data_IF_536604428274
#
_entry.id   IF_536604428274
#
_cell.length_a   1.000
_cell.length_b   1.000
_cell.length_c   1.000
_cell.angle_alpha   90.00
_cell.angle_beta   90.00
_cell.angle_gamma   90.00
#
_symmetry.space_group_name_H-M   'P 1'
#
loop_
_entity.id
_entity.type
_entity.pdbx_description
1 polymer ?
#
# COMPACT_ATOMS: atom_id res chain seq x y z
N UNK A 1 30.65 -22.83 -23.49
CA UNK A 1 29.52 -23.00 -23.28
C UNK A 1 29.08 -21.46 -22.03
N UNK A 2 28.38 -20.71 -23.17
CA UNK A 2 27.45 -19.54 -21.85
C UNK A 2 26.12 -20.10 -21.04
N UNK A 3 26.89 -20.34 -20.06
CA UNK A 3 25.80 -20.47 -18.76
C UNK A 3 24.44 -19.33 -18.80
N UNK A 4 23.51 -19.54 -19.79
CA UNK A 4 22.59 -18.93 -19.61
C UNK A 4 21.39 -18.95 -18.29
N UNK A 5 21.59 -18.39 -17.14
CA UNK A 5 21.27 -17.99 -16.07
C UNK A 5 19.61 -17.68 -16.09
N UNK A 6 19.03 -19.05 -16.17
CA UNK A 6 17.71 -18.64 -16.37
C UNK A 6 16.59 -19.00 -14.84
N UNK A 7 17.39 -18.57 -13.64
CA UNK A 7 17.22 -18.71 -12.56
C UNK A 7 17.21 -17.23 -11.88
N UNK A 8 17.10 -16.17 -12.77
CA UNK A 8 16.99 -14.72 -12.62
C UNK A 8 14.93 -14.57 -12.40
N UNK A 9 14.38 -15.44 -13.14
CA UNK A 9 12.37 -15.38 -13.04
C UNK A 9 12.28 -16.28 -12.04
N UNK A 10 12.92 -17.54 -11.56
CA UNK A 10 12.21 -18.29 -10.25
C UNK A 10 13.15 -17.79 -9.06
N UNK A 11 13.54 -16.50 -8.83
CA UNK A 11 14.23 -15.95 -7.43
C UNK A 11 12.98 -14.62 -7.71
N UNK A 12 12.79 -14.05 -9.06
CA UNK A 12 11.45 -13.26 -9.11
C UNK A 12 10.42 -13.35 -9.06
N UNK A 13 9.69 -14.71 -9.25
CA UNK A 13 8.57 -15.46 -9.18
C UNK A 13 8.34 -15.66 -7.61
N UNK A 14 9.45 -16.08 -6.84
CA UNK A 14 9.46 -16.28 -5.14
C UNK A 14 9.30 -15.45 -4.43
N UNK A 15 9.64 -14.32 -5.33
CA UNK A 15 9.46 -12.92 -4.33
C UNK A 15 8.51 -12.26 -4.53
N UNK A 16 7.84 -12.18 -5.90
CA UNK A 16 6.12 -11.62 -6.19
C UNK A 16 5.00 -13.00 -5.29
N UNK A 17 5.77 -13.92 -5.31
CA UNK A 17 4.67 -14.84 -4.34
C UNK A 17 4.67 -14.57 -2.85
N UNK A 18 5.62 -13.89 -2.13
CA UNK A 18 5.10 -13.29 -0.81
C UNK A 18 4.58 -11.78 -1.18
N UNK A 19 5.05 -11.27 -1.81
CA UNK A 19 4.46 -10.14 -2.88
C UNK A 19 2.76 -10.37 -3.26
N UNK A 20 2.72 -11.48 -3.61
CA UNK A 20 0.69 -11.89 -3.52
C UNK A 20 -0.25 -11.29 -2.42
N UNK A 21 0.62 -11.04 -1.32
CA UNK A 21 -0.29 -11.02 -0.18
C UNK A 21 -0.16 -9.09 -0.34
N UNK A 22 0.14 -8.63 -0.41
CA UNK A 22 0.14 -7.47 -0.36
C UNK A 22 -0.21 -6.50 -1.09
N UNK A 23 -1.02 -5.47 -1.42
CA UNK A 23 -1.42 -4.66 -2.28
C UNK A 23 -0.51 -4.01 -2.25
N UNK A 24 -0.40 -3.81 -3.91
CA UNK A 24 0.65 -2.90 -4.30
C UNK A 24 0.77 -1.14 -4.53
N UNK A 25 1.17 -0.54 -4.39
CA UNK A 25 0.92 1.10 -4.42
C UNK A 25 0.13 1.61 -5.26
N UNK A 26 0.58 0.86 -6.40
CA UNK A 26 -0.20 1.42 -7.85
C UNK A 26 -1.71 0.97 -7.97
N UNK A 27 -2.57 -0.61 -7.37
CA UNK A 27 -3.60 -0.49 -7.06
C UNK A 27 -4.39 0.50 -6.05
N UNK A 28 -3.78 0.43 -5.02
CA UNK A 28 -4.12 1.60 -3.96
C UNK A 28 -4.73 2.57 -4.77
N UNK A 29 -3.50 3.30 -5.61
CA UNK A 29 -3.66 4.72 -6.25
C UNK A 29 -5.03 4.73 -7.14
N UNK A 30 -5.05 3.59 -8.35
CA UNK A 30 -5.65 3.81 -9.29
C UNK A 30 -7.31 2.99 -8.71
N UNK A 31 -7.51 2.44 -7.00
CA UNK A 31 -8.16 2.34 -6.62
C UNK A 31 -8.75 3.65 -5.84
N UNK A 32 -8.62 4.47 -4.96
CA UNK A 32 -8.17 5.83 -4.78
C UNK A 32 -8.84 7.26 -5.65
N UNK A 33 -8.20 6.65 -7.12
CA UNK A 33 -8.50 7.95 -7.68
C UNK A 33 -9.73 7.56 -8.38
N UNK A 34 -10.33 6.49 -8.34
CA UNK A 34 -11.69 6.02 -8.93
C UNK A 34 -12.98 6.46 -7.77
N UNK A 35 -12.43 6.15 -6.61
CA UNK A 35 -13.67 6.91 -5.50
C UNK A 35 -13.44 8.36 -5.46
N UNK A 36 -12.30 9.08 -5.91
CA UNK A 36 -12.37 10.74 -6.23
C UNK A 36 -12.85 10.97 -7.24
N UNK A 37 -12.65 10.19 -8.33
CA UNK A 37 -13.35 10.85 -9.78
C UNK A 37 -15.01 10.59 -9.26
N UNK A 38 -15.33 9.76 -8.58
CA UNK A 38 -16.75 9.69 -8.73
C UNK A 38 -17.32 10.74 -7.61
N UNK A 39 -16.90 11.07 -6.67
CA UNK A 39 -16.69 11.80 -5.51
C UNK A 39 -15.66 12.44 -5.30
N UNK A 40 -15.07 13.59 -5.10
CA UNK A 40 -13.98 14.17 -5.19
C UNK A 40 -14.16 14.71 -3.46
N UNK A 41 -15.29 14.45 -2.66
CA UNK A 41 -15.37 14.67 -1.21
C UNK A 41 -15.43 13.01 -0.33
N UNK A 42 -15.08 11.93 -1.23
CA UNK A 42 -15.11 10.63 -0.78
C UNK A 42 -14.65 10.54 0.82
N UNK A 43 -13.13 11.09 1.00
CA UNK A 43 -12.37 11.15 1.91
C UNK A 43 -12.41 12.40 3.54
N UNK A 44 -12.73 13.07 2.76
CA UNK A 44 -13.12 14.83 3.61
C UNK A 44 -13.90 14.51 5.41
N UNK A 45 -12.87 14.72 6.07
CA UNK A 45 -13.54 14.62 7.20
C UNK A 45 -13.53 13.38 7.77
N UNK A 46 -12.87 11.95 7.12
CA UNK A 46 -13.45 10.39 7.14
C UNK A 46 -11.59 9.91 8.18
N UNK A 47 -12.31 9.22 8.85
CA UNK A 47 -10.91 8.13 9.73
C UNK A 47 -10.88 7.14 8.77
N UNK A 48 -9.60 7.19 8.52
CA UNK A 48 -8.88 5.53 7.88
C UNK A 48 -8.55 5.00 8.93
N UNK A 49 -9.26 3.33 8.71
CA UNK A 49 -8.59 2.56 9.38
C UNK A 49 -7.30 1.81 8.24
N UNK A 50 -6.39 1.50 8.38
CA UNK A 50 -5.09 1.04 7.80
C UNK A 50 -4.82 -0.56 8.84
N UNK A 51 -5.71 -1.46 7.94
CA UNK A 51 -5.18 -2.91 8.62
C UNK A 51 -3.41 -3.05 8.07
N UNK A 52 -2.54 -3.30 9.11
CA UNK A 52 -1.21 -3.22 8.01
C UNK A 52 -0.29 -3.95 9.69
N UNK A 53 0.55 -5.12 9.60
CA UNK A 53 1.36 -5.67 11.04
C UNK A 53 2.43 -4.95 10.23
N UNK A 54 2.88 -4.05 9.86
CA UNK A 54 3.79 -3.22 9.98
C UNK A 54 3.56 -1.86 9.28
N UNK A 55 3.39 -0.63 9.50
CA UNK A 55 2.70 0.84 9.13
C UNK A 55 3.94 0.74 8.09
N UNK A 56 5.54 1.18 8.80
CA UNK A 56 6.43 1.24 7.86
C UNK A 56 6.54 0.12 6.67
N UNK A 57 6.10 -0.69 6.10
CA UNK A 57 6.61 -1.19 5.38
C UNK A 57 5.10 -1.33 4.69
N UNK A 58 4.08 -0.99 5.01
CA UNK A 58 2.60 -1.28 4.51
C UNK A 58 3.00 0.10 3.48
N UNK A 59 2.33 -0.21 1.77
CA UNK A 59 1.97 0.60 0.96
C UNK A 59 0.92 1.50 1.20
N UNK A 60 -0.16 0.96 1.63
CA UNK A 60 -1.24 1.23 2.35
C UNK A 60 -1.29 2.48 3.21
N UNK A 61 -0.41 1.97 4.15
CA UNK A 61 -0.26 2.92 5.23
C UNK A 61 0.35 4.78 4.41
N UNK A 62 1.42 3.73 3.76
CA UNK A 62 2.52 5.38 3.10
C UNK A 62 1.67 6.18 2.00
N UNK A 63 0.64 5.41 1.55
CA UNK A 63 -0.28 6.30 0.69
C UNK A 63 -1.12 6.77 1.32
N UNK A 64 -1.81 6.59 2.54
CA UNK A 64 -2.84 7.67 3.02
C UNK A 64 -2.05 8.38 3.82
N UNK A 65 -0.86 8.16 4.43
CA UNK A 65 0.13 9.03 5.24
C UNK A 65 0.39 10.41 4.50
N UNK A 66 0.87 10.05 3.47
CA UNK A 66 1.74 11.13 2.09
C UNK A 66 0.11 12.34 1.70
N UNK A 67 -0.81 11.29 1.51
CA UNK A 67 -1.97 12.20 0.95
C UNK A 67 -2.68 12.59 2.06
N UNK A 68 -2.96 12.95 2.61
CA UNK A 68 -3.55 13.19 4.39
C UNK A 68 -4.43 14.43 4.07
N UNK A 69 -3.39 15.19 3.97
CA UNK A 69 -3.66 16.63 3.64
C UNK A 69 -5.05 17.06 2.46
N UNK A 70 -3.71 16.18 1.71
CA UNK A 70 -4.32 15.93 0.25
C UNK A 70 -5.95 16.04 0.37
N UNK A 71 -6.42 14.52 0.83
CA UNK A 71 -7.70 14.08 0.88
C UNK A 71 -8.71 14.87 1.99
N UNK A 72 -8.11 15.59 2.64
CA UNK A 72 -8.57 16.03 3.86
C UNK A 72 -9.58 15.03 4.98
N UNK A 73 -8.41 13.85 5.45
CA UNK A 73 -8.58 13.18 5.88
C UNK A 73 -8.84 14.19 7.71
N UNK A 74 -9.43 13.36 8.13
CA UNK A 74 -9.77 13.35 9.62
C UNK A 74 -8.68 12.75 10.42
N UNK A 75 -8.32 11.84 10.88
CA UNK A 75 -7.55 10.85 11.08
C UNK A 75 -6.69 9.58 10.49
N UNK A 76 -5.90 9.16 10.88
CA UNK A 76 -5.21 7.84 10.27
C UNK A 76 -5.35 6.88 11.53
N UNK A 77 -5.44 5.69 11.17
CA UNK A 77 -5.67 4.55 12.62
C UNK A 77 -4.52 3.09 12.10
N UNK A 78 -3.50 3.24 12.48
CA UNK A 78 -3.22 1.74 12.18
C UNK A 78 -2.68 0.81 13.38
N UNK A 79 -3.20 -0.51 13.02
CA UNK A 79 -2.53 -1.17 14.53
C UNK A 79 -1.17 -2.46 13.96
N UNK A 80 0.01 -2.02 14.54
CA UNK A 80 0.81 -3.18 14.40
C UNK A 80 1.20 -4.06 15.81
N UNK A 81 1.39 -4.90 15.08
CA UNK A 81 1.57 -5.67 16.42
C UNK A 81 3.75 -5.55 17.46
N UNK A 82 4.43 -5.05 16.35
CA UNK A 82 5.26 -4.19 16.47
C UNK A 82 5.63 -2.76 16.85
N UNK A 83 5.92 -2.57 18.25
CA UNK A 83 6.04 -0.96 18.62
C UNK A 83 7.07 -0.34 17.98
N UNK A 84 6.48 1.15 17.53
CA UNK A 84 6.93 2.15 17.39
C UNK A 84 8.52 2.01 18.19
N UNK A 85 9.59 2.07 17.25
CA UNK A 85 11.25 1.90 17.56
C UNK A 85 11.14 3.45 17.82
#
# INVERSE_FOLDING_TARGET
MKKNSLNQSLGAAKKAKQDEFYTQYVDIQKEVEAYLEFDPDTFRDKVVYCNCDDPFESNFFKYFAVKFNALGLKRLISTSYDGSP
#
